data_IF_178283941053
#
_entry.id   IF_178283941053
#
_cell.length_a   1.000
_cell.length_b   1.000
_cell.length_c   1.000
_cell.angle_alpha   90.00
_cell.angle_beta   90.00
_cell.angle_gamma   90.00
#
_symmetry.space_group_name_H-M   'P 1'
#
loop_
_entity.id
_entity.type
_entity.pdbx_description
1 polymer ?
#
# COMPACT_ATOMS: atom_id res chain seq x y z
N UNK A 1 -75.68 31.20 -20.67
CA UNK A 1 -74.63 31.71 -20.99
C UNK A 1 -73.38 31.80 -20.55
N UNK A 2 -72.24 31.34 -20.68
CA UNK A 2 -70.97 30.86 -20.38
C UNK A 2 -70.61 30.79 -18.96
N UNK A 3 -69.81 29.91 -18.27
CA UNK A 3 -68.22 29.15 -18.14
C UNK A 3 -67.76 29.62 -16.84
N UNK A 4 -67.61 28.60 -16.11
CA UNK A 4 -66.50 27.96 -16.13
C UNK A 4 -65.57 27.92 -14.59
N UNK A 5 -65.25 26.61 -13.92
CA UNK A 5 -64.99 26.25 -12.67
C UNK A 5 -64.41 24.83 -12.48
N UNK A 6 -63.55 24.03 -13.42
CA UNK A 6 -62.23 23.69 -12.78
C UNK A 6 -62.53 22.41 -11.43
N UNK A 7 -62.51 21.37 -11.90
CA UNK A 7 -61.91 20.43 -10.84
C UNK A 7 -60.89 19.57 -12.70
N UNK A 8 -59.58 19.01 -12.19
CA UNK A 8 -59.05 18.16 -12.19
C UNK A 8 -58.83 17.14 -11.96
N UNK A 9 -59.37 15.61 -12.46
CA UNK A 9 -58.32 14.54 -11.59
C UNK A 9 -57.04 14.33 -11.78
N UNK A 10 -56.88 13.23 -10.22
CA UNK A 10 -55.61 13.22 -10.10
C UNK A 10 -55.33 11.81 -11.04
N UNK A 11 -53.73 12.15 -11.68
CA UNK A 11 -53.13 11.76 -12.43
C UNK A 11 -51.68 10.82 -11.98
N UNK A 12 -52.37 9.48 -11.81
CA UNK A 12 -50.77 8.67 -11.55
C UNK A 12 -49.93 9.21 -12.29
N UNK A 13 -48.29 9.13 -11.64
CA UNK A 13 -47.13 8.88 -12.25
C UNK A 13 -46.66 7.89 -11.50
N UNK A 14 -46.48 6.60 -12.14
CA UNK A 14 -45.69 5.70 -11.70
C UNK A 14 -44.32 6.04 -11.82
N UNK A 15 -43.37 5.71 -10.54
CA UNK A 15 -42.25 6.08 -10.37
C UNK A 15 -41.52 4.73 -10.69
N UNK A 16 -41.40 4.34 -12.26
CA UNK A 16 -40.49 3.73 -12.22
C UNK A 16 -39.57 3.32 -11.39
N UNK A 17 -39.22 1.86 -11.04
CA UNK A 17 -38.36 1.14 -10.23
C UNK A 17 -36.99 0.85 -11.47
N UNK A 18 -36.33 2.32 -11.33
CA UNK A 18 -34.89 2.66 -12.25
C UNK A 18 -34.54 1.63 -11.58
N UNK A 19 -34.57 -0.03 -11.66
CA UNK A 19 -33.76 -1.31 -11.56
C UNK A 19 -32.04 -0.81 -12.06
N UNK A 20 -31.73 -0.20 -10.84
CA UNK A 20 -29.78 -0.03 -11.39
C UNK A 20 -29.74 -1.48 -11.35
N UNK A 21 -29.57 -1.38 -12.96
CA UNK A 21 -28.74 -2.65 -13.86
C UNK A 21 -27.21 -2.12 -13.69
N UNK A 22 -26.42 -3.03 -12.95
CA UNK A 22 -24.94 -3.05 -13.12
C UNK A 22 -24.80 -3.20 -14.66
N UNK A 23 -24.03 -2.05 -14.85
CA UNK A 23 -23.16 -1.91 -16.36
C UNK A 23 -21.86 -2.73 -16.22
N UNK A 24 -21.65 -3.44 -17.38
CA UNK A 24 -20.27 -3.94 -17.40
C UNK A 24 -19.56 -2.99 -18.41
N UNK A 25 -18.31 -1.94 -17.92
CA UNK A 25 -17.21 -0.81 -18.81
C UNK A 25 -16.16 -1.72 -19.13
N UNK A 26 -15.79 -2.03 -20.43
CA UNK A 26 -14.73 -2.34 -20.58
C UNK A 26 -13.81 -1.49 -20.66
N UNK A 27 -12.95 -1.25 -20.15
CA UNK A 27 -11.80 -0.41 -19.94
C UNK A 27 -10.41 -0.80 -20.27
N UNK A 28 -10.16 -0.07 -21.70
CA UNK A 28 -9.05 -0.65 -22.03
C UNK A 28 -7.41 -0.35 -21.39
N UNK A 29 -6.94 -1.85 -21.55
CA UNK A 29 -5.57 -1.62 -20.73
C UNK A 29 -4.13 -2.08 -21.44
N UNK A 30 -2.67 -1.59 -21.07
CA UNK A 30 -2.02 -1.66 -22.27
C UNK A 30 -2.21 -3.36 -22.18
N UNK A 31 -0.94 -3.79 -23.05
CA UNK A 31 -0.79 -4.52 -24.01
C UNK A 31 -0.77 -5.92 -22.83
N UNK A 32 -0.78 -7.29 -23.41
CA UNK A 32 -0.74 -8.32 -22.26
C UNK A 32 -0.69 -9.22 -22.81
N UNK A 33 0.20 -10.03 -23.19
CA UNK A 33 1.01 -11.53 -24.20
C UNK A 33 0.48 -11.24 -25.47
N UNK A 34 1.46 -9.95 -25.63
CA UNK A 34 0.69 -9.57 -27.28
C UNK A 34 -0.61 -9.50 -27.85
N UNK A 35 -1.29 -9.05 -26.43
CA UNK A 35 -3.10 -8.72 -27.21
C UNK A 35 -3.24 -7.41 -26.24
N UNK A 36 -4.61 -6.79 -26.83
CA UNK A 36 -4.95 -5.64 -25.61
C UNK A 36 -6.16 -6.43 -24.91
N UNK A 37 -5.29 -5.32 -23.57
CA UNK A 37 -6.05 -6.72 -22.45
C UNK A 37 -7.95 -5.21 -22.36
N UNK A 38 -8.61 -5.93 -21.69
CA UNK A 38 -9.80 -5.18 -21.39
C UNK A 38 -10.22 -5.28 -19.93
N UNK A 39 -9.76 -4.68 -18.89
CA UNK A 39 -10.62 -4.91 -17.85
C UNK A 39 -12.15 -4.37 -17.79
N UNK A 40 -12.92 -5.70 -17.14
CA UNK A 40 -14.49 -5.45 -17.48
C UNK A 40 -14.34 -4.71 -15.73
N UNK A 41 -15.52 -3.90 -15.81
CA UNK A 41 -15.13 -3.02 -14.63
C UNK A 41 -16.95 -2.96 -14.66
N UNK A 42 -17.37 -4.05 -13.32
CA UNK A 42 -19.21 -3.28 -12.78
C UNK A 42 -19.51 -2.23 -12.47
N UNK A 43 -20.03 -1.33 -13.05
CA UNK A 43 -20.31 -0.20 -12.58
C UNK A 43 -22.00 0.21 -12.07
N UNK A 44 -22.17 0.99 -11.01
CA UNK A 44 -23.37 0.93 -10.64
C UNK A 44 -23.67 2.99 -10.90
N UNK A 45 -24.82 2.77 -11.51
CA UNK A 45 -25.46 4.41 -11.90
C UNK A 45 -25.78 5.04 -10.26
N UNK A 46 -25.26 6.18 -10.14
CA UNK A 46 -26.05 6.97 -9.28
C UNK A 46 -25.96 8.34 -9.59
N UNK A 47 -27.46 9.18 -9.65
CA UNK A 47 -27.63 10.63 -9.61
C UNK A 47 -26.70 11.22 -10.74
N UNK A 48 -27.46 11.70 -12.57
CA UNK A 48 -27.52 12.18 -12.59
C UNK A 48 -26.21 12.49 -13.52
N UNK A 49 -24.70 11.43 -13.93
CA UNK A 49 -24.13 11.27 -14.84
C UNK A 49 -22.85 10.79 -14.53
N UNK A 50 -22.60 10.52 -13.27
CA UNK A 50 -21.03 9.96 -12.74
C UNK A 50 -21.75 8.30 -12.48
N UNK A 51 -20.67 7.52 -12.98
CA UNK A 51 -20.59 5.87 -12.69
C UNK A 51 -20.03 5.79 -11.82
N UNK A 52 -20.06 5.19 -10.89
CA UNK A 52 -19.28 4.36 -9.63
C UNK A 52 -18.94 2.61 -10.17
N UNK A 53 -17.98 2.53 -9.37
CA UNK A 53 -17.78 1.27 -9.35
C UNK A 53 -17.45 0.54 -7.59
N UNK A 54 -17.45 -0.56 -7.40
CA UNK A 54 -17.17 -1.51 -6.18
C UNK A 54 -15.69 -1.94 -6.48
N UNK A 55 -14.76 -0.98 -5.67
CA UNK A 55 -13.26 -0.96 -5.23
C UNK A 55 -13.06 -2.37 -4.70
N UNK A 56 -12.33 -3.05 -5.66
CA UNK A 56 -11.94 -4.65 -5.74
C UNK A 56 -11.04 -4.85 -4.44
N UNK A 57 -10.60 -3.68 -3.90
CA UNK A 57 -9.78 -3.96 -2.58
C UNK A 57 -10.59 -3.19 -1.41
N UNK A 58 -11.00 -2.05 -1.64
CA UNK A 58 -11.77 -1.70 -0.24
C UNK A 58 -13.14 -2.11 -0.07
N UNK A 59 -13.72 -2.49 -0.94
CA UNK A 59 -15.40 -2.55 -0.94
C UNK A 59 -16.35 -1.60 -1.26
N UNK A 60 -15.65 -0.76 -1.20
CA UNK A 60 -16.54 0.74 -1.15
C UNK A 60 -17.07 1.34 -2.55
N UNK A 61 -18.02 1.72 -2.78
CA UNK A 61 -18.56 2.85 -3.92
C UNK A 61 -17.27 3.99 -3.92
N UNK A 62 -17.06 3.77 -4.95
CA UNK A 62 -16.20 4.63 -5.58
C UNK A 62 -16.35 5.36 -6.80
N UNK A 63 -16.44 7.13 -7.06
CA UNK A 63 -16.53 7.60 -8.24
C UNK A 63 -15.37 7.16 -9.36
N UNK A 64 -16.22 6.98 -10.54
CA UNK A 64 -14.95 6.37 -11.19
C UNK A 64 -14.56 7.78 -12.21
N UNK A 65 -13.51 8.34 -11.75
CA UNK A 65 -12.70 9.41 -12.23
C UNK A 65 -11.85 9.00 -13.47
N UNK A 66 -11.29 9.82 -13.94
CA UNK A 66 -10.47 9.22 -15.34
C UNK A 66 -9.39 8.43 -15.29
N UNK A 67 -8.91 8.70 -13.67
CA UNK A 67 -7.41 8.09 -12.86
C UNK A 67 -8.64 7.11 -12.21
N UNK A 68 -8.75 6.92 -12.09
CA UNK A 68 -9.73 5.77 -10.85
C UNK A 68 -10.27 4.43 -11.95
N UNK A 69 -10.61 4.97 -13.86
CA UNK A 69 -10.53 3.98 -14.24
C UNK A 69 -9.29 3.27 -15.12
N UNK A 70 -8.01 3.86 -14.55
CA UNK A 70 -6.64 3.59 -15.15
C UNK A 70 -6.26 2.38 -13.58
N UNK A 71 -6.39 2.95 -12.65
CA UNK A 71 -6.21 2.26 -10.70
C UNK A 71 -7.20 0.79 -11.24
N UNK A 72 -8.43 0.68 -11.53
CA UNK A 72 -9.36 -0.26 -10.80
C UNK A 72 -8.60 -1.01 -12.01
N UNK A 73 -8.49 -0.68 -13.40
CA UNK A 73 -8.32 -1.73 -14.30
C UNK A 73 -6.66 -2.11 -14.06
N UNK A 74 -6.02 -2.07 -13.42
CA UNK A 74 -4.97 -2.34 -13.11
C UNK A 74 -5.03 -3.21 -11.80
N UNK A 75 -5.76 -2.54 -10.70
CA UNK A 75 -6.50 -3.84 -9.93
C UNK A 75 -6.87 -5.13 -9.96
N UNK A 76 -7.67 -4.64 -10.67
CA UNK A 76 -8.13 -5.98 -11.87
C UNK A 76 -7.39 -6.88 -11.80
N UNK A 77 -6.60 -6.36 -13.17
CA UNK A 77 -5.52 -7.23 -13.53
C UNK A 77 -4.58 -8.03 -13.05
N UNK A 78 -3.85 -6.86 -11.53
CA UNK A 78 -3.12 -7.47 -10.47
C UNK A 78 -3.69 -8.85 -9.86
N UNK A 79 -5.15 -8.85 -9.25
CA UNK A 79 -5.64 -9.80 -8.43
C UNK A 79 -6.95 -10.29 -9.35
N UNK A 80 -7.18 -10.65 -10.48
CA UNK A 80 -7.51 -11.52 -11.14
C UNK A 80 -7.39 -11.50 -12.91
N UNK A 81 -6.85 -10.69 -13.70
CA UNK A 81 -6.85 -10.76 -14.98
C UNK A 81 -5.79 -11.56 -15.59
N UNK A 82 -4.70 -11.21 -14.31
CA UNK A 82 -2.75 -11.53 -15.19
C UNK A 82 -3.24 -13.17 -15.01
N UNK A 83 -2.37 -13.62 -15.53
CA UNK A 83 -2.20 -15.20 -15.94
C UNK A 83 -1.51 -15.59 -14.99
N UNK A 84 -0.46 -14.57 -13.54
CA UNK A 84 -0.30 -14.85 -12.44
C UNK A 84 -0.80 -14.46 -11.49
N UNK A 85 -1.42 -13.95 -11.82
CA UNK A 85 -2.35 -12.90 -10.21
C UNK A 85 -2.94 -14.01 -9.01
N UNK A 86 -3.15 -15.01 -9.34
CA UNK A 86 -3.37 -16.25 -8.20
C UNK A 86 -2.10 -16.47 -7.80
N UNK A 87 -1.13 -16.63 -8.25
CA UNK A 87 0.31 -16.78 -7.32
C UNK A 87 1.10 -15.18 -6.92
N UNK A 88 1.10 -14.48 -7.19
CA UNK A 88 0.83 -12.93 -6.75
C UNK A 88 0.25 -12.47 -5.45
N UNK A 89 -1.30 -13.09 -5.77
CA UNK A 89 -1.90 -13.26 -4.35
C UNK A 89 -2.12 -13.92 -3.38
N UNK A 90 -1.14 -15.12 -3.54
CA UNK A 90 -0.52 -16.09 -1.85
C UNK A 90 0.84 -15.27 -1.57
N UNK A 91 1.68 -14.61 -2.40
CA UNK A 91 2.20 -13.88 -1.56
C UNK A 91 2.37 -12.58 -1.05
N UNK A 92 1.43 -11.43 -2.19
CA UNK A 92 0.84 -10.44 -1.50
C UNK A 92 -0.32 -10.26 -1.95
N UNK A 93 -0.25 -8.97 -0.80
CA UNK A 93 -1.98 -8.10 -0.22
C UNK A 93 -1.91 -7.48 -0.87
N UNK A 94 -2.70 -6.62 -2.36
CA UNK A 94 -2.56 -5.44 -2.51
C UNK A 94 -3.53 -4.02 -1.67
N UNK A 95 -3.15 -2.84 -1.18
CA UNK A 95 -3.95 -2.25 -0.80
C UNK A 95 -4.23 -0.81 -1.78
N UNK A 96 -5.36 0.08 -1.70
CA UNK A 96 -5.46 1.00 -2.74
C UNK A 96 -5.58 2.12 -1.74
N UNK A 97 -4.89 3.53 -1.98
CA UNK A 97 -4.78 4.47 -1.02
C UNK A 97 -4.31 4.40 -0.06
N UNK A 98 -4.23 3.40 0.25
CA UNK A 98 -3.25 2.88 1.60
C UNK A 98 -1.74 3.29 1.82
N UNK A 99 -1.70 4.64 3.06
CA UNK A 99 -0.51 4.92 3.76
C UNK A 99 -0.47 6.17 1.69
N UNK A 100 -1.59 6.92 1.46
CA UNK A 100 -1.51 7.24 0.33
C UNK A 100 -0.65 7.18 -0.66
N UNK A 101 -0.49 5.89 -0.86
CA UNK A 101 -0.51 5.37 -2.33
C UNK A 101 -1.49 5.02 -3.02
N UNK A 102 -1.19 4.98 -4.47
CA UNK A 102 -2.50 4.65 -5.24
C UNK A 102 -2.41 3.21 -5.45
N UNK A 103 -1.66 2.40 -5.31
CA UNK A 103 -1.70 1.12 -4.95
C UNK A 103 -0.42 0.78 -4.58
N UNK A 104 -0.24 -0.82 -3.70
CA UNK A 104 1.13 -1.21 -2.93
C UNK A 104 0.48 -2.45 -2.73
N UNK A 105 1.72 -3.12 -3.33
CA UNK A 105 1.73 -4.80 -2.57
C UNK A 105 2.70 -5.10 -1.42
N UNK A 106 1.54 -5.49 -0.51
CA UNK A 106 2.22 -5.76 0.84
C UNK A 106 2.42 -7.07 1.02
N UNK A 107 3.42 -7.48 1.53
CA UNK A 107 4.30 -8.80 1.17
C UNK A 107 2.94 -9.43 2.32
N UNK A 108 2.33 -10.65 2.02
CA UNK A 108 1.42 -11.48 2.60
C UNK A 108 2.07 -12.27 3.42
N UNK A 109 1.80 -12.18 4.51
CA UNK A 109 2.19 -12.93 5.90
C UNK A 109 1.03 -13.62 6.66
N UNK A 110 1.56 -14.50 6.54
CA UNK A 110 0.24 -15.26 7.97
C UNK A 110 0.77 -14.43 9.24
N UNK A 111 0.00 -13.88 10.17
CA UNK A 111 -0.06 -13.27 10.96
C UNK A 111 0.68 -14.17 12.44
N UNK A 112 1.53 -14.87 12.44
CA UNK A 112 2.31 -15.78 13.27
C UNK A 112 2.77 -15.49 14.82
N UNK A 113 2.73 -13.68 14.73
CA UNK A 113 3.07 -13.48 16.06
C UNK A 113 2.19 -12.16 16.13
N UNK A 114 0.86 -11.85 16.05
CA UNK A 114 0.54 -10.23 16.70
C UNK A 114 1.61 -9.38 17.36
N UNK A 115 2.38 -9.87 17.35
CA UNK A 115 4.01 -8.42 17.79
C UNK A 115 4.41 -8.54 16.65
N UNK A 116 4.43 -8.93 15.98
CA UNK A 116 5.58 -8.46 14.46
C UNK A 116 5.13 -8.10 13.06
N UNK A 117 4.98 -7.20 12.78
CA UNK A 117 3.65 -7.11 12.07
C UNK A 117 4.01 -5.93 11.20
N UNK A 118 5.13 -5.20 10.89
CA UNK A 118 5.80 -4.22 10.43
C UNK A 118 4.85 -4.47 8.78
N UNK A 119 4.86 -3.27 8.13
CA UNK A 119 4.33 -2.88 6.54
C UNK A 119 5.45 -3.22 5.65
N UNK A 120 5.80 -4.27 4.75
CA UNK A 120 6.42 -4.38 4.09
C UNK A 120 6.30 -3.97 2.34
N UNK A 121 6.31 -3.29 1.84
CA UNK A 121 5.79 -2.94 0.56
C UNK A 121 7.05 -3.73 -0.79
N UNK A 122 6.66 -4.58 -0.96
CA UNK A 122 7.14 -5.52 -1.96
C UNK A 122 6.89 -4.21 -3.88
N UNK A 123 6.30 -3.74 -3.92
CA UNK A 123 5.90 -2.64 -4.83
C UNK A 123 5.12 -1.92 -4.71
N UNK A 124 4.88 -0.46 -5.00
CA UNK A 124 4.69 0.73 -5.28
C UNK A 124 4.06 1.03 -6.30
N UNK A 125 3.00 1.24 -7.18
CA UNK A 125 2.22 1.49 -8.18
C UNK A 125 1.80 2.55 -8.09
N UNK A 126 2.03 3.75 -8.76
CA UNK A 126 1.88 4.83 -9.06
C UNK A 126 0.87 5.39 -10.18
N UNK A 127 -0.10 5.56 -10.52
CA UNK A 127 -1.35 5.09 -11.36
C UNK A 127 -1.78 6.89 -11.88
N UNK A 128 -2.42 6.66 -13.33
CA UNK A 128 -2.50 8.51 -13.73
C UNK A 128 -4.00 8.21 -14.80
N UNK A 129 -4.44 9.05 -15.06
CA UNK A 129 -4.60 9.11 -16.31
C UNK A 129 -4.41 9.13 -17.48
N UNK A 130 -5.02 8.42 -18.36
CA UNK A 130 -4.94 8.10 -19.72
C UNK A 130 -3.97 8.48 -20.64
N UNK A 131 -4.30 9.90 -20.36
CA UNK A 131 -3.48 11.09 -21.77
C UNK A 131 -2.08 11.78 -20.44
N UNK A 132 -2.13 11.86 -19.67
CA UNK A 132 -0.77 11.93 -18.83
C UNK A 132 0.42 11.06 -18.93
N UNK A 133 1.18 12.03 -19.10
CA UNK A 133 3.38 11.51 -19.51
C UNK A 133 3.20 11.61 -18.66
N UNK A 134 3.68 9.79 -18.77
CA UNK A 134 4.79 9.05 -17.38
C UNK A 134 5.94 9.84 -16.69
N UNK A 135 6.71 10.59 -17.58
CA UNK A 135 7.80 11.14 -17.46
C UNK A 135 7.80 11.90 -16.35
N UNK A 136 6.56 13.21 -16.18
CA UNK A 136 6.58 13.73 -15.46
C UNK A 136 6.36 13.33 -14.08
N UNK A 137 5.84 12.04 -13.67
CA UNK A 137 5.20 11.48 -12.22
C UNK A 137 6.60 10.39 -11.73
N UNK A 138 7.74 10.52 -12.60
CA UNK A 138 8.65 9.83 -11.87
C UNK A 138 9.01 9.85 -10.59
N UNK A 139 9.36 11.51 -10.48
CA UNK A 139 10.28 11.46 -9.14
C UNK A 139 9.07 11.64 -7.98
N UNK A 140 7.99 11.74 -8.07
CA UNK A 140 6.70 11.37 -7.48
C UNK A 140 6.88 9.73 -6.50
N UNK A 141 7.09 9.29 -7.95
CA UNK A 141 6.80 7.49 -7.40
C UNK A 141 8.49 7.48 -6.68
N UNK A 142 9.29 7.75 -7.17
CA UNK A 142 10.77 7.82 -6.82
C UNK A 142 10.57 8.05 -4.62
N UNK A 143 9.62 9.16 -4.48
CA UNK A 143 9.65 10.02 -3.35
C UNK A 143 8.90 8.97 -2.31
N UNK A 144 7.87 8.58 -3.18
CA UNK A 144 6.78 7.24 -2.38
C UNK A 144 8.36 5.73 -2.31
N UNK A 145 8.57 5.39 -3.29
CA UNK A 145 9.60 4.20 -3.10
C UNK A 145 10.22 4.51 -1.85
N UNK A 146 11.55 6.00 -2.15
CA UNK A 146 12.24 6.23 -0.65
C UNK A 146 11.50 6.27 0.71
N UNK A 147 10.18 6.84 0.80
CA UNK A 147 9.50 7.07 2.22
C UNK A 147 9.20 5.74 2.42
N UNK A 148 8.58 4.62 2.25
CA UNK A 148 8.18 3.49 2.19
C UNK A 148 9.47 2.05 2.21
N UNK A 149 10.67 2.65 1.87
CA UNK A 149 11.67 1.99 1.71
C UNK A 149 11.07 0.45 0.86
N UNK A 150 10.82 0.72 -0.59
CA UNK A 150 9.80 0.18 -1.45
C UNK A 150 11.44 0.33 -3.10
N UNK A 151 11.68 -1.37 -3.37
CA UNK A 151 12.70 -1.12 -4.33
C UNK A 151 12.21 -1.10 -5.55
N UNK A 152 11.00 -1.41 -5.48
CA UNK A 152 10.14 -1.84 -7.08
C UNK A 152 8.89 -0.47 -7.09
N UNK A 153 8.82 -0.08 -8.05
CA UNK A 153 8.03 0.72 -8.91
C UNK A 153 7.38 0.50 -10.21
N UNK A 154 5.91 0.67 -10.39
CA UNK A 154 5.45 0.44 -11.41
C UNK A 154 4.86 2.16 -11.71
N UNK A 155 4.87 2.87 -12.90
CA UNK A 155 4.10 3.60 -13.32
C UNK A 155 3.27 3.39 -14.23
N UNK A 156 2.07 3.87 -14.38
CA UNK A 156 1.12 3.17 -15.21
C UNK A 156 -0.12 4.13 -15.40
N UNK A 157 -0.34 4.38 -16.69
CA UNK A 157 -1.84 4.99 -17.04
C UNK A 157 -2.84 4.66 -17.98
N UNK A 158 -2.65 2.90 -17.97
CA UNK A 158 -3.38 2.23 -19.13
C UNK A 158 -2.99 2.22 -20.94
N UNK A 159 -1.98 3.11 -21.47
CA UNK A 159 -1.29 3.32 -22.79
C UNK A 159 0.30 3.15 -21.93
N UNK A 160 0.64 3.58 -21.33
CA UNK A 160 2.33 2.96 -21.15
C UNK A 160 2.13 2.53 -19.60
N UNK A 161 3.70 1.78 -19.34
CA UNK A 161 3.93 1.27 -17.93
C UNK A 161 5.45 1.44 -17.91
N UNK A 162 6.23 2.13 -16.66
CA UNK A 162 7.43 2.20 -16.70
C UNK A 162 7.96 1.38 -15.43
N UNK A 163 8.43 0.52 -15.45
CA UNK A 163 8.94 0.10 -14.02
C UNK A 163 10.64 0.73 -14.06
N UNK A 164 10.58 1.12 -12.48
CA UNK A 164 11.28 1.78 -11.84
C UNK A 164 12.07 0.89 -10.56
N UNK A 165 13.15 0.79 -10.59
CA UNK A 165 13.93 -0.09 -9.41
C UNK A 165 14.76 1.03 -8.94
N UNK A 166 15.15 0.52 -7.85
CA UNK A 166 16.36 1.30 -7.19
C UNK A 166 17.11 -0.04 -7.19
N UNK A 167 18.58 0.18 -7.91
CA UNK A 167 19.72 0.19 -7.54
C UNK A 167 20.54 0.29 -6.44
N UNK A 168 21.36 -0.52 -5.28
CA UNK A 168 22.38 -0.01 -4.72
C UNK A 168 21.30 0.51 -2.98
N UNK A 169 21.73 1.73 -2.37
CA UNK A 169 21.52 1.26 -1.16
C UNK A 169 20.78 2.82 -1.31
N UNK A 170 19.35 3.01 -0.39
CA UNK A 170 18.48 3.80 0.09
C UNK A 170 18.98 5.36 0.47
N UNK A 171 20.54 5.05 1.12
CA UNK A 171 21.09 6.46 1.04
C UNK A 171 21.67 7.34 0.19
N UNK A 172 22.20 6.36 -0.85
CA UNK A 172 22.55 7.17 -1.98
C UNK A 172 21.91 6.46 -3.09
N UNK A 173 20.99 6.43 -3.95
CA UNK A 173 20.06 5.40 -4.37
C UNK A 173 20.39 5.74 -5.87
N UNK A 174 20.34 4.39 -6.55
CA UNK A 174 20.98 4.56 -8.25
C UNK A 174 19.36 3.97 -8.75
N UNK A 175 18.93 4.82 -10.13
CA UNK A 175 17.55 4.49 -10.49
C UNK A 175 17.93 3.72 -11.70
N UNK A 176 17.02 3.04 -11.82
CA UNK A 176 16.86 2.51 -13.20
C UNK A 176 15.36 2.64 -13.52
N UNK A 177 14.87 3.56 -14.55
CA UNK A 177 14.17 3.27 -15.63
C UNK A 177 14.01 2.32 -16.87
N UNK A 178 12.79 1.66 -16.90
CA UNK A 178 12.61 0.51 -18.01
C UNK A 178 11.22 0.71 -18.14
N UNK A 179 11.13 1.29 -19.38
CA UNK A 179 9.72 1.44 -19.98
C UNK A 179 9.17 0.18 -20.46
N UNK A 180 8.41 -0.82 -20.45
CA UNK A 180 7.65 -1.88 -20.36
C UNK A 180 6.89 -1.61 -21.97
N UNK A 181 6.71 -2.90 -22.31
CA UNK A 181 6.01 -3.29 -23.54
C UNK A 181 4.86 -3.97 -23.92
N UNK A 182 5.02 -4.52 -22.19
CA UNK A 182 3.95 -5.60 -22.25
C UNK A 182 3.75 -5.83 -20.93
N UNK A 183 2.23 -5.84 -20.23
CA UNK A 183 2.30 -6.08 -18.46
C UNK A 183 2.91 -6.90 -18.43
N UNK A 184 2.63 -8.34 -19.24
CA UNK A 184 3.62 -9.73 -18.36
C UNK A 184 5.18 -9.14 -18.13
N UNK A 185 5.87 -8.42 -18.35
CA UNK A 185 6.98 -8.14 -17.67
C UNK A 185 6.76 -7.58 -16.55
N UNK A 186 5.84 -6.80 -16.41
CA UNK A 186 5.39 -6.15 -14.93
C UNK A 186 5.06 -7.33 -14.21
N UNK A 187 3.91 -8.38 -14.43
CA UNK A 187 3.94 -9.67 -13.77
C UNK A 187 4.70 -9.92 -13.25
N UNK A 188 5.96 -10.89 -13.98
CA UNK A 188 6.77 -11.10 -13.96
C UNK A 188 7.97 -10.72 -12.33
N UNK A 189 7.87 -9.10 -12.69
CA UNK A 189 8.61 -8.63 -11.92
C UNK A 189 8.02 -8.60 -10.60
N UNK A 190 6.65 -8.39 -10.39
CA UNK A 190 6.30 -7.80 -9.59
C UNK A 190 6.42 -9.32 -8.55
N UNK A 191 6.25 -10.83 -8.96
CA UNK A 191 6.15 -11.89 -8.33
C UNK A 191 7.96 -12.10 -7.92
N UNK A 192 9.01 -11.42 -8.65
CA UNK A 192 10.03 -11.83 -8.25
C UNK A 192 10.74 -10.80 -7.13
N UNK A 193 10.14 -9.59 -7.18
CA UNK A 193 9.73 -8.66 -5.92
C UNK A 193 9.17 -8.89 -4.69
N UNK A 194 8.11 -9.87 -5.07
CA UNK A 194 7.47 -10.33 -4.15
C UNK A 194 8.10 -11.43 -3.07
N UNK A 195 9.19 -12.24 -4.11
CA UNK A 195 10.00 -13.37 -3.32
C UNK A 195 10.99 -12.78 -2.60
N UNK A 196 11.75 -11.54 -2.90
CA UNK A 196 12.88 -10.69 -2.55
C UNK A 196 11.84 -10.34 -0.97
N UNK A 197 10.82 -9.68 -1.37
CA UNK A 197 10.38 -8.95 -0.25
C UNK A 197 10.09 -10.33 0.93
N UNK A 198 9.38 -10.94 -0.01
CA UNK A 198 9.33 -12.30 1.50
C UNK A 198 10.83 -13.08 2.10
N UNK A 199 12.12 -13.03 1.42
CA UNK A 199 13.02 -13.16 2.06
C UNK A 199 13.68 -12.35 3.32
N UNK A 200 13.56 -11.48 2.75
CA UNK A 200 13.69 -9.69 3.47
C UNK A 200 12.85 -9.62 4.80
N UNK A 201 11.44 -10.06 4.65
CA UNK A 201 10.57 -10.60 6.14
C UNK A 201 11.22 -11.70 6.88
N UNK A 202 11.38 -12.81 5.98
CA UNK A 202 12.16 -13.59 6.75
C UNK A 202 13.07 -13.57 7.64
N UNK A 203 14.87 -12.53 6.86
CA UNK A 203 15.35 -12.05 8.06
C UNK A 203 15.25 -10.89 8.65
N UNK A 204 14.03 -10.06 8.90
CA UNK A 204 13.87 -9.05 9.68
C UNK A 204 13.01 -10.05 10.86
N UNK A 205 12.47 -10.83 10.33
CA UNK A 205 11.94 -11.99 11.64
C UNK A 205 12.96 -13.06 12.52
N UNK A 206 14.11 -13.23 12.19
CA UNK A 206 15.31 -13.78 12.80
C UNK A 206 15.50 -12.71 13.41
N UNK A 207 15.88 -10.98 13.30
CA UNK A 207 16.71 -10.03 14.12
C UNK A 207 15.33 -10.10 14.97
N UNK A 208 13.47 -10.10 15.01
CA UNK A 208 13.18 -9.91 16.09
C UNK A 208 12.77 -10.62 17.00
N UNK A 209 13.57 -11.90 16.53
CA UNK A 209 13.60 -13.31 17.42
C UNK A 209 14.61 -13.23 18.33
N UNK A 210 15.85 -12.65 17.89
CA UNK A 210 16.94 -12.42 18.80
C UNK A 210 16.82 -11.19 19.71
N UNK A 211 16.42 -10.15 18.76
CA UNK A 211 15.90 -8.70 19.53
C UNK A 211 14.90 -9.29 20.80
N UNK A 212 14.17 -10.18 20.86
CA UNK A 212 13.40 -10.72 21.64
C UNK A 212 13.78 -11.15 23.08
N UNK A 213 15.08 -11.96 22.85
CA UNK A 213 16.05 -13.39 23.36
C UNK A 213 16.94 -11.98 23.84
N UNK A 214 17.52 -10.93 23.77
CA UNK A 214 17.88 -9.34 24.44
C UNK A 214 19.44 -9.45 23.45
N UNK A 215 18.90 -9.56 22.26
CA UNK A 215 20.47 -8.79 21.41
C UNK A 215 20.08 -7.18 20.75
N UNK A 216 20.84 -6.95 21.52
CA UNK A 216 20.67 -5.26 21.26
C UNK A 216 21.26 -4.69 19.65
N UNK A 217 21.86 -5.71 19.09
CA UNK A 217 22.31 -5.16 17.47
C UNK A 217 21.02 -5.48 16.57
N UNK A 218 20.33 -7.06 17.20
CA UNK A 218 19.84 -7.02 15.93
C UNK A 218 18.18 -5.79 16.46
N UNK A 219 18.35 -5.03 17.40
CA UNK A 219 17.37 -4.16 17.80
C UNK A 219 17.51 -2.87 16.79
N UNK A 220 19.10 -2.42 17.29
CA UNK A 220 19.32 -1.75 16.10
C UNK A 220 19.44 -1.51 14.66
N UNK A 221 19.04 -2.99 14.36
CA UNK A 221 19.00 -3.06 13.09
C UNK A 221 17.57 -3.28 12.67
N UNK A 222 16.75 -3.09 13.52
CA UNK A 222 15.37 -3.13 13.25
C UNK A 222 15.05 -2.02 13.44
N UNK A 223 15.46 -0.79 14.26
CA UNK A 223 15.30 0.12 14.16
C UNK A 223 15.82 1.27 13.00
N UNK A 224 16.59 1.11 12.51
CA UNK A 224 17.18 1.43 11.37
C UNK A 224 16.11 0.83 10.25
N UNK A 225 15.83 -0.20 10.12
CA UNK A 225 14.94 -0.54 9.45
C UNK A 225 13.14 0.15 8.92
N UNK A 226 12.54 0.00 10.37
CA UNK A 226 11.13 0.43 10.96
C UNK A 226 11.44 1.57 11.71
N UNK A 227 12.18 2.49 12.01
CA UNK A 227 12.59 3.04 13.09
C UNK A 227 11.32 4.60 12.61
N UNK A 228 11.63 5.22 11.42
CA UNK A 228 10.96 5.82 10.34
C UNK A 228 9.53 6.01 10.70
N UNK A 229 9.38 4.65 10.53
CA UNK A 229 7.61 4.48 10.34
C UNK A 229 6.69 5.09 11.28
N UNK A 230 6.36 5.96 11.24
CA UNK A 230 5.24 6.68 12.26
C UNK A 230 4.16 5.93 12.65
N UNK A 231 3.55 5.06 11.09
CA UNK A 231 2.13 4.18 12.11
C UNK A 231 2.99 2.89 12.94
N UNK A 232 4.25 2.34 13.24
CA UNK A 232 4.88 1.73 13.97
C UNK A 232 5.04 1.70 15.20
N UNK A 233 4.97 0.98 16.58
CA UNK A 233 5.25 1.25 17.72
C UNK A 233 5.95 0.17 18.08
N UNK A 234 7.40 0.38 18.84
CA UNK A 234 8.07 -0.74 19.44
C UNK A 234 7.94 -1.05 21.00
N UNK A 235 7.04 -2.20 21.30
CA UNK A 235 7.08 -2.46 22.57
C UNK A 235 8.62 -3.05 23.44
N UNK A 236 9.41 -2.32 24.18
CA UNK A 236 10.61 -2.43 24.15
C UNK A 236 10.64 -2.87 25.94
N UNK A 237 10.92 -3.91 26.32
CA UNK A 237 11.55 -4.76 27.67
C UNK A 237 12.73 -3.70 27.84
N UNK A 238 12.82 -3.16 29.39
CA UNK A 238 14.11 -2.37 29.57
C UNK A 238 14.21 -2.65 30.95
N UNK A 239 15.44 -2.20 31.39
CA UNK A 239 15.79 -2.33 32.93
C UNK A 239 16.29 -1.02 33.55
N UNK A 240 15.38 -0.74 34.48
CA UNK A 240 15.64 0.34 35.23
C UNK A 240 16.13 0.34 36.76
N UNK A 241 16.76 0.53 37.31
CA UNK A 241 17.41 0.65 38.87
C UNK A 241 16.96 -0.50 39.41
N UNK A 242 17.64 -1.80 38.97
CA UNK A 242 17.22 -3.30 39.23
C UNK A 242 15.90 -3.75 38.95
N UNK A 243 14.89 -3.34 38.35
CA UNK A 243 14.16 -3.83 37.97
C UNK A 243 13.21 -3.71 36.54
N UNK A 244 12.83 -4.67 35.83
CA UNK A 244 12.34 -4.69 34.48
C UNK A 244 11.05 -3.97 34.89
N UNK A 245 10.84 -3.19 33.22
CA UNK A 245 9.87 -2.20 33.28
C UNK A 245 9.52 -2.61 31.46
N UNK A 246 8.73 -2.09 30.90
CA UNK A 246 8.00 -1.98 29.11
C UNK A 246 7.43 -0.50 29.32
N UNK A 247 8.54 -0.41 28.09
CA UNK A 247 7.75 1.38 27.33
C UNK A 247 7.12 1.15 25.40
N UNK A 248 6.30 1.61 25.14
CA UNK A 248 6.03 2.31 23.91
C UNK A 248 6.57 3.13 23.39
N UNK A 249 8.02 2.86 22.54
CA UNK A 249 9.07 3.36 22.05
C UNK A 249 8.34 3.80 20.63
N UNK A 250 8.40 5.05 20.33
CA UNK A 250 7.49 5.73 19.27
C UNK A 250 8.85 6.65 18.19
N UNK A 251 8.50 6.44 17.20
CA UNK A 251 9.59 7.16 15.92
C UNK A 251 11.26 6.82 16.67
N UNK A 252 11.53 5.42 16.91
CA UNK A 252 12.70 5.43 17.96
C UNK A 252 13.83 5.47 16.35
N UNK A 253 15.25 5.89 17.34
CA UNK A 253 16.41 6.06 15.96
C UNK A 253 17.70 5.42 16.65
N UNK A 254 18.72 5.43 15.75
CA UNK A 254 20.15 5.47 16.30
C UNK A 254 20.38 6.39 16.12
N UNK A 255 21.49 6.49 17.28
CA UNK A 255 22.24 7.91 17.18
C UNK A 255 23.54 7.45 17.00
N UNK A 256 24.55 8.26 17.04
CA UNK A 256 25.88 7.82 16.40
C UNK A 256 27.04 7.20 17.37
N UNK A 257 26.44 7.20 18.32
CA UNK A 257 26.77 6.28 19.45
C UNK A 257 26.40 4.53 20.11
N UNK A 258 25.40 4.61 18.67
CA UNK A 258 24.71 3.00 18.46
C UNK A 258 24.22 2.90 19.83
N UNK A 259 23.29 3.75 20.68
CA UNK A 259 21.99 3.89 21.03
C UNK A 259 20.90 3.80 20.49
N UNK A 260 19.53 3.29 20.81
CA UNK A 260 18.68 3.73 20.57
C UNK A 260 17.67 4.69 21.42
N UNK A 261 17.43 5.74 20.51
CA UNK A 261 16.58 7.23 20.68
C UNK A 261 15.30 6.74 20.67
N UNK A 262 14.14 7.29 21.44
CA UNK A 262 12.71 7.12 21.02
C UNK A 262 12.14 8.50 21.69
N UNK A 263 10.71 8.40 21.46
CA UNK A 263 9.65 8.95 22.09
C UNK A 263 9.12 7.92 22.58
N UNK A 264 8.35 8.36 23.85
CA UNK A 264 7.00 7.68 24.94
C UNK A 264 5.75 8.27 24.17
N UNK A 265 4.92 7.11 23.65
CA UNK A 265 3.87 7.93 23.48
C UNK A 265 2.64 7.87 24.85
N UNK A 266 1.78 8.58 24.72
CA UNK A 266 0.97 9.49 25.85
C UNK A 266 1.99 9.83 27.05
N UNK A 267 2.51 10.15 27.04
CA UNK A 267 3.60 10.96 28.00
C UNK A 267 3.36 12.54 27.27
N UNK A 268 3.04 13.31 28.37
CA UNK A 268 2.78 14.50 27.86
C UNK A 268 4.48 15.27 27.65
N UNK A 269 5.08 14.75 28.37
CA UNK A 269 7.07 15.39 27.62
C UNK A 269 7.68 14.82 27.00
N UNK A 270 7.90 15.81 26.12
CA UNK A 270 8.82 15.88 24.90
C UNK A 270 9.88 15.10 24.78
N UNK A 271 10.01 15.14 26.02
CA UNK A 271 12.03 14.52 26.32
C UNK A 271 12.13 13.18 25.52
N UNK A 272 13.07 13.28 24.98
CA UNK A 272 13.77 12.07 24.14
C UNK A 272 14.38 11.05 25.31
N UNK A 273 13.93 9.69 24.87
CA UNK A 273 14.63 9.01 25.79
C UNK A 273 15.73 8.30 25.17
N UNK A 274 16.56 7.77 25.80
CA UNK A 274 17.63 6.93 25.48
C UNK A 274 17.90 5.53 26.17
N UNK A 275 18.26 4.67 24.80
CA UNK A 275 18.22 3.40 25.56
C UNK A 275 19.81 2.56 25.08
N UNK A 276 20.39 2.31 25.66
CA UNK A 276 21.48 1.17 25.35
C UNK A 276 21.29 -0.11 25.69
N UNK A 277 22.58 -0.79 25.32
CA UNK A 277 22.41 -1.91 25.86
C UNK A 277 22.25 -2.84 26.71
N UNK A 278 23.32 -2.03 28.30
CA UNK A 278 22.86 -2.12 29.22
C UNK A 278 21.27 -2.52 29.82
N UNK A 279 20.73 -1.08 29.24
CA UNK A 279 19.48 -0.73 29.44
C UNK A 279 18.41 -1.57 29.02
N UNK A 280 18.74 -2.45 27.71
CA UNK A 280 17.63 -3.31 27.43
C UNK A 280 17.85 -4.61 27.79
N UNK A 281 16.68 -5.17 27.99
CA UNK A 281 16.36 -6.65 28.08
C UNK A 281 15.67 -7.71 27.26
N UNK A 282 14.86 -6.85 26.40
CA UNK A 282 14.14 -7.74 24.88
C UNK A 282 13.45 -6.39 24.13
N UNK A 283 13.24 -7.05 23.45
CA UNK A 283 11.93 -6.28 22.40
C UNK A 283 10.73 -7.26 22.56
N UNK A 284 9.53 -6.67 23.07
CA UNK A 284 8.14 -7.17 22.79
C UNK A 284 7.30 -7.64 21.43
N UNK A 285 7.53 -6.18 20.97
CA UNK A 285 6.41 -6.48 19.35
C UNK A 285 7.04 -4.92 18.63
N UNK A 286 6.63 -4.98 17.36
CA UNK A 286 6.65 -3.93 16.29
C UNK A 286 5.41 -3.90 15.90
N UNK A 287 4.22 -3.34 16.00
CA UNK A 287 3.67 -3.24 15.14
C UNK A 287 2.59 -1.63 15.19
N UNK A 288 1.71 -1.67 14.05
CA UNK A 288 0.55 -0.50 14.10
C UNK A 288 -0.09 -0.87 15.58
N UNK A 289 -0.42 0.51 16.08
CA UNK A 289 -1.25 0.30 17.43
C UNK A 289 -3.00 0.35 16.74
#
# INVERSE_FOLDING_TARGET
MLATGRDRPGSRILGRGIRDVAETLEVPCFRYLGQDLVAPLVTEPKDGARSFVRCLVRERLVCLTPEEHVRQALVWFLTKGGARAAVVNQHLRFGVEERSLDVAGFVAGEAIEERFAPYVPAVIVETKRREAELSDHVEQLKSYMLRERCRAGLLFNGRQATWICLDGEFAKPEWVLDPLTDLSEAEQRIERTAVEASSFVGDCRKSFTAARDGDFDSLLRLVTLFGADTGLTFALSIRSKGSLGSVRAFNPWVDAEGRVGYRVRGVTTRLRQQLSRQGFHGLLSIRPL
#
